data_IF_946948388384
#
_entry.id   IF_946948388384
#
_cell.length_a   1.000
_cell.length_b   1.000
_cell.length_c   1.000
_cell.angle_alpha   90.00
_cell.angle_beta   90.00
_cell.angle_gamma   90.00
#
_symmetry.space_group_name_H-M   'P 1'
#
loop_
_entity.id
_entity.type
_entity.pdbx_description
1 polymer ?
#
# COMPACT_ATOMS: atom_id res chain seq x y z
N UNK A 1 -13.08 12.57 2.44
CA UNK A 1 -14.85 12.43 1.42
C UNK A 1 -14.27 11.07 1.37
N UNK A 2 -13.98 9.91 2.04
CA UNK A 2 -13.93 8.54 1.16
C UNK A 2 -14.31 8.14 0.05
N UNK A 3 -14.39 7.99 -0.68
CA UNK A 3 -14.91 7.31 -1.98
C UNK A 3 -15.12 6.12 -1.59
N UNK A 4 -16.17 5.62 -1.56
CA UNK A 4 -16.60 3.81 -1.19
C UNK A 4 -16.86 3.83 -2.73
N UNK A 5 -15.63 3.03 -3.78
CA UNK A 5 -16.12 2.35 -4.77
C UNK A 5 -16.99 1.06 -4.64
N UNK A 6 -18.25 1.01 -5.23
CA UNK A 6 -18.88 0.26 -4.92
C UNK A 6 -19.19 -0.85 -6.27
N UNK A 7 -18.75 -1.88 -6.35
CA UNK A 7 -18.98 -2.76 -7.58
C UNK A 7 -20.39 -3.58 -7.52
N UNK A 8 -21.52 -3.85 -8.43
CA UNK A 8 -22.91 -4.35 -8.19
C UNK A 8 -22.62 -5.02 -9.57
N UNK A 9 -22.85 -6.37 -9.52
CA UNK A 9 -22.69 -7.44 -9.87
C UNK A 9 -24.15 -7.78 -10.05
N UNK A 10 -24.92 -7.99 -11.32
CA UNK A 10 -25.98 -8.53 -11.56
C UNK A 10 -25.81 -9.84 -12.39
N UNK A 11 -26.24 -10.87 -12.19
CA UNK A 11 -26.19 -12.00 -13.08
C UNK A 11 -27.26 -12.78 -13.24
N UNK A 12 -28.10 -12.83 -14.38
CA UNK A 12 -29.28 -13.46 -14.90
C UNK A 12 -28.37 -14.71 -15.13
N UNK A 13 -29.13 -16.02 -14.80
CA UNK A 13 -28.80 -17.28 -14.81
C UNK A 13 -30.26 -17.79 -15.46
N UNK A 14 -30.21 -18.38 -16.40
CA UNK A 14 -31.42 -19.55 -17.11
C UNK A 14 -30.67 -20.98 -17.25
N UNK A 15 -31.83 -21.06 -16.41
CA UNK A 15 -31.67 -23.22 -16.30
C UNK A 15 -32.31 -23.76 -17.16
N UNK A 16 -32.29 -25.09 -18.07
CA UNK A 16 -33.14 -25.46 -19.01
C UNK A 16 -33.68 -26.42 -18.29
N UNK A 17 -35.21 -26.42 -17.68
CA UNK A 17 -36.17 -27.42 -17.05
C UNK A 17 -36.53 -28.51 -17.88
N UNK A 18 -36.59 -29.82 -17.39
CA UNK A 18 -36.99 -30.70 -18.32
C UNK A 18 -37.96 -31.06 -17.74
N UNK A 19 -38.94 -31.00 -16.28
CA UNK A 19 -40.14 -31.39 -16.11
C UNK A 19 -41.53 -30.59 -16.32
N UNK A 20 -40.49 -28.78 -16.21
CA UNK A 20 -41.09 -28.24 -15.71
C UNK A 20 -42.14 -27.66 -17.17
N UNK A 21 -41.42 -28.29 -18.33
CA UNK A 21 -41.37 -27.71 -19.85
C UNK A 21 -43.15 -28.45 -20.17
N UNK A 22 -43.71 -29.34 -19.58
CA UNK A 22 -44.85 -29.82 -19.71
C UNK A 22 -46.04 -29.18 -19.12
N UNK A 23 -45.61 -28.13 -18.16
CA UNK A 23 -46.99 -26.94 -17.58
C UNK A 23 -45.87 -26.38 -18.68
N UNK A 24 -45.22 -25.67 -19.49
CA UNK A 24 -45.04 -24.76 -20.44
C UNK A 24 -43.97 -23.65 -20.04
N UNK A 25 -43.13 -24.12 -18.75
CA UNK A 25 -41.87 -23.21 -18.94
C UNK A 25 -40.73 -23.99 -19.15
N UNK A 26 -39.83 -23.65 -20.53
CA UNK A 26 -38.85 -24.37 -21.05
C UNK A 26 -37.78 -23.71 -20.28
N UNK A 27 -37.54 -22.43 -19.44
CA UNK A 27 -36.40 -21.91 -18.46
C UNK A 27 -36.89 -21.49 -17.38
N UNK A 28 -36.17 -21.47 -16.36
CA UNK A 28 -36.31 -20.96 -15.20
C UNK A 28 -34.85 -19.62 -15.04
N UNK A 29 -35.52 -18.24 -15.00
CA UNK A 29 -34.23 -17.26 -14.91
C UNK A 29 -34.62 -17.06 -13.20
N UNK A 30 -33.02 -17.10 -13.23
CA UNK A 30 -32.83 -16.72 -11.38
C UNK A 30 -31.60 -15.29 -11.36
N UNK A 31 -32.33 -14.68 -10.93
CA UNK A 31 -31.26 -13.42 -10.77
C UNK A 31 -30.64 -13.42 -9.60
N UNK A 32 -29.55 -13.38 -9.92
CA UNK A 32 -28.57 -13.00 -8.19
C UNK A 32 -27.83 -11.79 -8.90
N UNK A 33 -27.99 -10.83 -8.06
CA UNK A 33 -27.49 -9.67 -7.32
C UNK A 33 -25.99 -9.78 -6.35
N UNK A 34 -25.09 -9.38 -6.44
CA UNK A 34 -24.04 -9.05 -5.48
C UNK A 34 -23.46 -7.50 -5.81
N UNK A 35 -23.09 -6.92 -4.04
CA UNK A 35 -22.72 -5.66 -4.16
C UNK A 35 -21.06 -5.87 -3.32
N UNK A 36 -19.90 -5.19 -4.02
CA UNK A 36 -18.68 -5.09 -2.77
C UNK A 36 -18.65 -3.79 -2.86
N UNK A 37 -18.09 -3.37 -1.70
CA UNK A 37 -17.36 -2.09 -1.85
C UNK A 37 -16.18 -2.19 -1.34
N UNK A 38 -15.89 -1.11 -1.72
CA UNK A 38 -14.15 -0.94 -1.36
C UNK A 38 -13.80 0.55 -0.51
N UNK A 39 -13.15 0.50 0.33
CA UNK A 39 -13.02 1.36 0.96
C UNK A 39 -11.87 1.41 1.41
N UNK A 40 -11.29 2.37 1.93
CA UNK A 40 -9.91 3.16 2.62
C UNK A 40 -9.65 2.36 4.03
N UNK A 41 -8.83 1.58 3.94
CA UNK A 41 -7.45 0.89 4.97
C UNK A 41 -7.02 1.23 6.20
N UNK A 42 -7.87 1.00 7.22
CA UNK A 42 -7.49 1.02 8.43
C UNK A 42 -6.71 0.06 9.55
N UNK A 43 -6.38 -0.72 8.44
CA UNK A 43 -4.30 -0.98 9.01
C UNK A 43 -3.97 -2.22 7.89
N UNK A 44 -2.79 -2.44 8.19
CA UNK A 44 -1.78 -3.05 7.20
C UNK A 44 -0.66 -4.29 7.89
N UNK A 45 -0.75 -5.11 7.20
CA UNK A 45 1.00 -5.75 7.93
C UNK A 45 1.89 -5.96 6.06
N UNK A 46 3.35 -6.39 6.36
CA UNK A 46 4.25 -6.26 5.46
C UNK A 46 4.40 -4.80 5.21
N UNK A 47 4.07 -3.87 5.93
CA UNK A 47 4.48 -2.24 5.49
C UNK A 47 5.88 -2.14 5.85
N UNK A 48 6.71 -1.44 5.05
CA UNK A 48 8.60 -1.44 5.22
C UNK A 48 8.47 0.17 6.05
N UNK A 49 9.72 0.27 6.65
CA UNK A 49 10.02 1.10 7.92
C UNK A 49 10.16 2.52 7.18
N UNK A 50 9.46 3.14 5.74
CA UNK A 50 9.31 4.21 5.32
C UNK A 50 8.64 4.79 4.98
N UNK A 51 8.10 6.31 5.03
CA UNK A 51 6.70 6.73 4.81
C UNK A 51 6.89 8.28 4.17
N UNK A 52 5.67 8.80 3.80
CA UNK A 52 5.76 9.74 3.21
C UNK A 52 4.32 10.46 3.67
N UNK A 53 4.83 12.03 3.72
CA UNK A 53 3.58 13.10 4.44
C UNK A 53 2.54 13.34 3.80
N UNK A 54 1.54 12.60 4.40
CA UNK A 54 0.39 13.19 3.87
C UNK A 54 0.20 14.37 2.97
N UNK A 55 0.42 15.18 3.32
CA UNK A 55 0.37 16.73 2.36
C UNK A 55 0.92 16.09 0.97
N UNK A 56 2.41 15.91 1.11
CA UNK A 56 3.28 15.25 -0.03
C UNK A 56 2.34 14.25 -0.78
N UNK A 57 1.90 13.43 -0.26
CA UNK A 57 1.47 12.71 -1.32
C UNK A 57 -0.40 12.84 -1.85
N UNK A 58 -0.79 13.79 -1.15
CA UNK A 58 -1.68 14.82 -1.65
C UNK A 58 -1.75 15.41 -2.88
N UNK A 59 -0.68 16.02 -2.82
CA UNK A 59 0.21 17.53 -3.75
C UNK A 59 0.28 16.19 -4.65
N UNK A 60 0.55 15.19 -4.87
CA UNK A 60 1.14 14.40 -5.80
C UNK A 60 0.23 13.68 -6.68
N UNK A 61 -0.90 13.07 -5.76
CA UNK A 61 -2.02 12.39 -6.73
C UNK A 61 -2.50 13.73 -7.24
N UNK A 62 -2.64 15.19 -6.38
CA UNK A 62 -3.65 15.93 -7.36
C UNK A 62 -3.09 16.94 -8.24
N UNK A 63 -1.68 17.00 -8.66
CA UNK A 63 -1.03 17.21 -9.38
C UNK A 63 -0.84 16.25 -11.00
N UNK A 64 -0.95 15.07 -10.04
CA UNK A 64 -0.55 13.82 -11.35
C UNK A 64 0.97 13.65 -11.50
N UNK A 65 1.39 14.28 -10.27
CA UNK A 65 3.29 13.47 -10.13
C UNK A 65 3.41 12.60 -8.85
N UNK A 66 3.21 11.27 -9.52
CA UNK A 66 3.14 10.41 -8.63
C UNK A 66 4.21 9.46 -9.00
N UNK A 67 5.09 9.38 -9.85
CA UNK A 67 6.09 9.24 -10.45
C UNK A 67 7.35 9.66 -10.39
N UNK A 68 8.64 8.80 -10.14
CA UNK A 68 9.71 9.25 -9.80
C UNK A 68 10.32 9.89 -8.75
N UNK A 69 8.98 9.67 -7.74
CA UNK A 69 9.57 10.20 -6.30
C UNK A 69 10.68 10.19 -5.56
N UNK A 70 11.60 10.70 -5.04
CA UNK A 70 12.73 10.19 -4.63
C UNK A 70 12.46 10.71 -2.70
N UNK A 71 12.58 8.73 -2.30
CA UNK A 71 12.14 9.04 -0.53
C UNK A 71 13.55 9.24 -0.21
N UNK A 72 13.86 9.97 1.04
CA UNK A 72 14.97 10.35 1.30
C UNK A 72 15.56 9.54 2.91
N UNK A 73 15.78 9.31 2.88
CA UNK A 73 16.09 8.98 4.59
C UNK A 73 17.06 10.57 5.15
N UNK A 74 16.88 11.00 6.16
CA UNK A 74 17.79 11.41 7.10
C UNK A 74 17.31 13.09 6.69
N UNK A 75 17.03 13.94 7.38
CA UNK A 75 16.61 15.32 7.53
C UNK A 75 15.90 15.98 8.44
N UNK A 76 15.84 16.09 9.83
CA UNK A 76 15.00 16.72 10.43
C UNK A 76 13.58 16.90 9.99
N UNK A 77 12.35 16.56 10.50
CA UNK A 77 11.05 17.13 9.75
C UNK A 77 10.98 18.14 8.99
N UNK A 78 10.31 18.20 7.85
CA UNK A 78 9.75 19.16 7.21
C UNK A 78 10.41 19.43 5.53
N UNK A 79 8.98 19.14 5.34
CA UNK A 79 9.16 19.14 3.67
C UNK A 79 10.24 17.99 2.66
N UNK A 80 9.70 17.74 1.70
CA UNK A 80 10.57 16.97 0.74
C UNK A 80 10.55 15.16 1.00
N UNK A 81 9.64 14.20 1.27
CA UNK A 81 9.55 13.15 1.05
C UNK A 81 11.08 12.55 2.46
N UNK A 82 11.21 12.95 3.66
CA UNK A 82 12.23 12.81 4.28
C UNK A 82 11.45 12.13 5.22
N UNK A 83 12.16 10.53 5.36
CA UNK A 83 11.64 9.58 6.51
C UNK A 83 12.95 9.97 7.64
N UNK A 84 11.89 9.42 8.90
CA UNK A 84 13.67 8.94 9.57
C UNK A 84 13.09 7.43 10.04
N UNK A 85 13.88 7.33 11.30
CA UNK A 85 14.05 5.59 11.46
C UNK A 85 12.85 5.35 12.50
N UNK A 86 11.45 5.16 11.31
CA UNK A 86 10.16 4.58 12.18
C UNK A 86 10.65 3.15 12.35
N UNK A 87 10.06 3.30 14.33
CA UNK A 87 9.90 2.12 14.69
C UNK A 87 8.56 1.48 14.57
N UNK A 88 8.44 0.15 13.58
CA UNK A 88 6.93 0.06 13.42
C UNK A 88 6.27 -1.10 14.62
N UNK A 89 7.58 -1.23 15.51
CA UNK A 89 6.57 -1.99 16.19
C UNK A 89 6.65 -1.03 17.61
N UNK A 90 6.43 0.12 17.75
CA UNK A 90 6.19 0.64 18.38
C UNK A 90 7.04 0.73 19.58
N UNK A 91 7.90 0.05 19.71
CA UNK A 91 9.35 0.33 20.65
C UNK A 91 10.20 2.05 19.92
N UNK A 92 10.93 2.75 21.08
CA UNK A 92 11.91 3.54 21.30
C UNK A 92 12.80 2.84 21.08
N UNK A 93 13.62 1.76 20.98
CA UNK A 93 14.56 1.12 21.45
C UNK A 93 14.51 0.00 20.47
N UNK A 94 14.75 0.50 19.27
CA UNK A 94 15.17 -0.42 18.03
C UNK A 94 16.54 -0.18 17.33
N UNK A 95 17.26 -1.30 16.95
CA UNK A 95 18.57 -0.69 15.77
C UNK A 95 17.84 -1.10 14.14
N UNK A 96 19.01 -0.50 14.08
CA UNK A 96 19.69 -1.14 12.19
C UNK A 96 19.24 -2.39 11.47
N UNK A 97 19.22 -3.10 12.57
CA UNK A 97 18.72 -4.89 12.97
C UNK A 97 17.31 -4.86 12.10
N UNK A 98 16.64 -4.26 12.97
CA UNK A 98 15.20 -4.58 13.07
C UNK A 98 14.75 -3.46 11.45
N UNK A 99 15.09 -2.51 11.65
CA UNK A 99 14.81 -1.37 9.73
C UNK A 99 15.38 -2.28 9.03
N UNK A 100 16.26 -2.79 8.68
CA UNK A 100 16.45 -3.67 7.36
C UNK A 100 16.12 -4.88 7.59
N UNK A 101 15.78 -5.53 8.73
CA UNK A 101 14.53 -6.53 8.42
C UNK A 101 13.09 -6.58 7.47
N UNK A 102 12.71 -5.30 8.38
CA UNK A 102 11.38 -4.66 7.69
C UNK A 102 11.24 -3.90 6.61
N UNK A 103 12.61 -3.39 5.81
CA UNK A 103 12.71 -3.27 4.70
C UNK A 103 13.21 -4.16 3.73
N UNK A 104 13.53 -5.40 4.01
CA UNK A 104 13.68 -6.62 3.21
C UNK A 104 12.18 -7.34 3.05
N UNK A 105 11.62 -7.82 4.32
CA UNK A 105 10.35 -8.68 4.11
C UNK A 105 9.55 -8.20 4.75
N UNK A 106 9.12 -6.38 5.13
CA UNK A 106 8.01 -5.97 5.60
C UNK A 106 7.91 -6.10 6.88
N UNK A 107 7.27 -5.55 7.79
CA UNK A 107 6.79 -5.53 9.17
C UNK A 107 5.72 -6.38 9.15
N UNK A 108 6.12 -7.60 10.07
CA UNK A 108 5.13 -8.91 10.42
C UNK A 108 4.13 -8.48 11.31
N UNK A 109 3.77 -7.37 12.42
CA UNK A 109 2.54 -6.81 12.64
C UNK A 109 1.94 -6.25 11.95
N UNK A 110 0.81 -5.52 12.69
CA UNK A 110 -0.31 -4.83 12.01
C UNK A 110 -0.52 -3.65 12.34
N UNK A 111 -0.28 -2.89 11.64
CA UNK A 111 -0.35 -1.08 11.66
C UNK A 111 -1.80 -0.62 11.72
N UNK A 112 -1.92 0.27 12.47
CA UNK A 112 -3.14 0.86 12.77
C UNK A 112 -3.34 2.41 12.18
N UNK A 113 -4.05 2.80 11.06
CA UNK A 113 -4.84 4.40 10.87
C UNK A 113 -4.62 4.64 12.57
N UNK A 114 -4.20 6.07 12.76
CA UNK A 114 -4.02 6.96 14.36
C UNK A 114 -3.10 5.92 15.39
N UNK A 115 -2.58 5.60 14.74
CA UNK A 115 -1.41 4.86 15.74
C UNK A 115 -0.31 5.55 16.07
N UNK A 116 0.32 5.93 16.55
CA UNK A 116 1.47 7.04 16.76
C UNK A 116 2.94 5.94 17.20
N UNK A 117 3.84 6.24 16.03
CA UNK A 117 5.02 5.73 16.12
C UNK A 117 6.04 6.47 16.54
N UNK A 118 7.47 5.85 17.00
CA UNK A 118 8.30 6.80 17.27
C UNK A 118 9.60 7.04 15.50
N UNK A 119 9.70 8.08 15.43
CA UNK A 119 10.12 8.54 14.08
C UNK A 119 12.01 9.45 14.92
N UNK A 120 12.95 8.67 14.96
CA UNK A 120 14.47 8.96 15.21
C UNK A 120 15.26 9.08 14.36
N UNK A 121 15.90 10.03 14.50
CA UNK A 121 17.49 10.39 13.53
C UNK A 121 18.59 8.75 14.03
N UNK A 122 19.05 8.60 12.53
CA UNK A 122 20.07 7.38 12.81
C UNK A 122 20.38 7.15 11.39
N UNK A 123 21.22 6.73 11.20
CA UNK A 123 22.13 6.21 9.81
C UNK A 123 21.36 4.49 9.77
N UNK A 124 21.01 5.01 8.64
CA UNK A 124 20.51 3.55 7.71
C UNK A 124 20.49 3.31 6.64
N UNK A 125 21.37 4.13 6.19
CA UNK A 125 21.60 3.91 4.76
C UNK A 125 22.28 2.64 4.06
N UNK A 126 22.87 1.95 4.66
CA UNK A 126 23.05 0.60 4.84
C UNK A 126 22.39 -0.04 4.71
N UNK A 127 21.43 -0.14 5.81
CA UNK A 127 20.31 -1.18 6.08
C UNK A 127 18.75 -0.74 4.57
N UNK A 128 18.71 0.00 4.12
CA UNK A 128 18.08 0.88 3.06
C UNK A 128 18.65 -0.04 2.02
N UNK A 129 20.07 0.64 1.39
CA UNK A 129 20.23 0.13 0.10
C UNK A 129 20.25 -1.54 -0.04
N UNK A 130 20.59 -2.98 0.86
CA UNK A 130 20.48 -4.01 1.17
C UNK A 130 19.22 -4.69 1.55
N UNK A 131 18.53 -3.56 2.12
CA UNK A 131 16.96 -4.07 1.47
C UNK A 131 16.09 -3.90 0.56
N UNK A 132 16.69 -2.50 -0.32
CA UNK A 132 16.33 -2.52 -1.95
C UNK A 132 17.18 -3.39 -2.86
N UNK A 133 18.38 -3.46 -2.84
CA UNK A 133 18.95 -5.25 -3.03
C UNK A 133 18.17 -6.30 -3.11
N UNK A 134 18.15 -6.90 -2.52
CA UNK A 134 17.54 -7.87 -1.98
C UNK A 134 16.27 -7.97 -2.93
N UNK A 135 15.54 -6.83 -2.84
CA UNK A 135 14.05 -6.88 -3.49
C UNK A 135 14.27 -6.83 -5.08
N UNK A 136 15.33 -6.02 -5.41
CA UNK A 136 15.44 -6.19 -7.01
C UNK A 136 16.05 -7.67 -7.33
N UNK A 137 17.05 -8.03 -6.61
CA UNK A 137 17.49 -9.70 -6.75
C UNK A 137 16.55 -10.53 -6.89
N UNK A 138 14.86 -10.22 -6.51
CA UNK A 138 13.91 -11.35 -6.44
C UNK A 138 12.95 -10.60 -7.38
N UNK A 139 12.94 -9.54 -7.99
CA UNK A 139 11.97 -9.57 -8.93
C UNK A 139 12.39 -10.16 -10.42
N UNK A 140 11.75 -10.93 -10.73
CA UNK A 140 11.37 -11.32 -11.69
C UNK A 140 10.38 -10.81 -12.83
N UNK A 141 9.94 -10.19 -12.57
CA UNK A 141 9.25 -9.93 -13.31
C UNK A 141 9.88 -8.82 -14.29
N UNK A 142 10.29 -9.03 -15.98
CA UNK A 142 11.04 -7.97 -16.55
C UNK A 142 10.07 -7.58 -17.91
N UNK A 143 10.01 -6.73 -18.16
CA UNK A 143 9.68 -5.81 -19.32
C UNK A 143 10.86 -4.92 -20.26
N UNK A 144 10.63 -4.99 -20.98
CA UNK A 144 11.11 -4.39 -21.93
C UNK A 144 12.95 -3.97 -21.44
N UNK A 145 13.49 -5.03 -21.29
CA UNK A 145 14.74 -5.22 -19.94
C UNK A 145 15.04 -4.56 -19.22
N UNK A 146 13.54 -3.49 -18.35
CA UNK A 146 13.76 -3.43 -16.96
C UNK A 146 12.87 -4.16 -15.86
N UNK A 147 12.83 -3.76 -15.03
CA UNK A 147 12.31 -4.53 -13.50
C UNK A 147 10.76 -4.11 -13.52
N UNK A 148 10.11 -3.88 -12.59
CA UNK A 148 8.48 -3.76 -12.31
C UNK A 148 9.17 -1.74 -12.09
N UNK A 149 8.21 -1.08 -12.47
CA UNK A 149 8.12 0.52 -12.06
C UNK A 149 6.25 0.57 -12.35
N UNK A 150 6.21 2.62 -12.49
CA UNK A 150 4.54 3.10 -12.62
C UNK A 150 4.28 2.52 -13.47
N UNK A 151 4.73 2.15 -14.90
CA UNK A 151 3.62 1.91 -16.05
C UNK A 151 3.28 0.10 -16.23
N UNK A 152 4.61 -0.94 -15.28
CA UNK A 152 4.39 -2.15 -15.32
C UNK A 152 5.15 -2.90 -14.17
N UNK A 153 3.64 -3.18 -13.41
CA UNK A 153 3.84 -3.46 -12.14
C UNK A 153 3.25 -5.08 -11.91
N UNK A 154 3.48 -5.83 -10.84
CA UNK A 154 2.44 -6.82 -10.59
C UNK A 154 2.47 -6.88 -9.22
N UNK A 155 1.44 -7.07 -8.37
CA UNK A 155 0.84 -7.03 -7.55
C UNK A 155 1.23 -8.71 -7.07
N UNK A 156 2.10 -8.36 -6.05
CA UNK A 156 3.21 -9.58 -5.07
C UNK A 156 4.20 -9.07 -5.02
N UNK A 157 4.85 -8.75 -6.38
CA UNK A 157 6.59 -8.46 -6.97
C UNK A 157 7.15 -7.99 -5.86
N UNK A 158 8.17 -8.54 -5.61
CA UNK A 158 8.88 -7.80 -3.73
C UNK A 158 9.14 -6.14 -4.32
N UNK A 159 9.39 -5.53 -5.61
CA UNK A 159 9.60 -4.10 -5.50
C UNK A 159 7.96 -3.75 -5.51
N UNK A 160 7.12 -4.17 -5.50
CA UNK A 160 5.78 -2.90 -4.80
C UNK A 160 5.89 -3.68 -3.56
N UNK A 161 5.67 -2.49 -2.61
CA UNK A 161 6.37 -1.97 -1.68
C UNK A 161 4.36 -1.32 -0.78
N UNK A 162 4.19 -1.53 0.30
CA UNK A 162 3.36 -1.03 1.52
C UNK A 162 4.52 0.27 2.23
N UNK A 163 3.98 1.52 2.05
CA UNK A 163 4.74 2.60 2.76
C UNK A 163 3.68 3.12 3.36
N UNK A 164 4.10 3.73 4.59
CA UNK A 164 3.20 4.51 5.79
C UNK A 164 2.98 6.06 5.03
N UNK A 165 1.85 6.55 5.33
CA UNK A 165 1.35 7.85 4.92
C UNK A 165 1.39 8.38 6.77
N UNK A 166 1.51 9.30 6.74
CA UNK A 166 1.85 10.15 8.25
C UNK A 166 1.35 10.94 8.22
N UNK A 167 0.97 12.01 8.95
CA UNK A 167 1.21 13.49 9.82
C UNK A 167 2.22 13.41 10.97
N UNK A 168 2.49 14.58 11.41
CA UNK A 168 3.22 14.55 12.42
C UNK A 168 2.83 14.38 13.83
N UNK A 169 3.29 14.42 15.02
CA UNK A 169 2.36 13.72 16.07
C UNK A 169 3.14 14.15 17.20
N UNK A 170 3.47 15.80 16.76
CA UNK A 170 4.57 16.10 18.45
C UNK A 170 5.68 16.49 17.74
N UNK A 171 7.04 16.41 18.47
CA UNK A 171 8.62 16.97 17.83
C UNK A 171 9.34 15.72 18.02
N UNK A 172 8.74 14.66 17.38
CA UNK A 172 9.99 13.56 16.67
C UNK A 172 8.56 12.60 16.41
N UNK A 173 7.57 12.54 16.76
CA UNK A 173 6.82 11.36 16.56
C UNK A 173 6.07 11.46 15.37
N UNK A 174 5.36 10.18 14.69
CA UNK A 174 4.17 10.59 13.47
C UNK A 174 3.19 10.01 13.93
N UNK A 175 2.01 9.99 13.48
CA UNK A 175 0.59 9.29 13.34
C UNK A 175 0.33 8.90 12.32
N UNK A 176 0.28 7.47 11.82
CA UNK A 176 -0.25 7.12 10.48
C UNK A 176 -1.68 7.56 10.40
N UNK A 177 -1.75 8.03 9.14
CA UNK A 177 -2.80 8.61 8.69
C UNK A 177 -3.66 7.30 7.43
N UNK A 178 -2.53 6.48 6.95
CA UNK A 178 -2.75 5.67 5.88
C UNK A 178 -1.48 5.10 5.78
N UNK A 179 -2.12 4.40 4.44
CA UNK A 179 -1.07 3.06 3.41
C UNK A 179 -0.95 3.41 2.02
N UNK A 180 -0.01 3.52 1.55
CA UNK A 180 0.35 3.49 0.29
C UNK A 180 0.81 2.99 -0.76
N UNK A 181 0.38 2.19 -1.90
CA UNK A 181 1.53 1.28 -2.27
C UNK A 181 2.59 2.00 -3.16
N UNK A 182 3.60 1.74 -3.18
CA UNK A 182 4.96 2.01 -4.15
C UNK A 182 5.57 1.18 -4.54
N UNK A 183 6.03 1.62 -5.90
CA UNK A 183 6.71 0.61 -6.93
C UNK A 183 8.15 1.36 -6.29
N UNK A 184 9.66 0.19 -6.48
CA UNK A 184 10.81 0.62 -5.77
C UNK A 184 11.48 0.66 -7.48
N UNK A 185 12.02 1.84 -8.44
CA UNK A 185 12.74 1.81 -9.46
C UNK A 185 14.14 2.00 -9.34
N UNK A 186 14.51 2.56 -8.01
CA UNK A 186 16.22 3.19 -7.85
C UNK A 186 16.16 2.94 -6.67
N UNK A 187 17.20 3.27 -5.93
CA UNK A 187 18.32 3.61 -4.94
C UNK A 187 19.85 3.85 -4.65
N UNK A 188 20.08 4.50 -3.84
CA UNK A 188 21.20 5.02 -3.74
C UNK A 188 21.82 4.26 -2.42
N UNK A 189 23.14 4.68 -2.13
CA UNK A 189 24.25 4.31 -1.56
C UNK A 189 24.03 5.15 -0.05
N UNK A 190 23.33 6.48 -0.15
CA UNK A 190 22.76 7.73 0.35
C UNK A 190 21.62 7.36 1.59
N UNK A 191 21.03 6.07 1.04
CA UNK A 191 19.50 5.77 1.69
C UNK A 191 18.30 6.28 1.07
N UNK A 192 18.33 6.78 -0.31
CA UNK A 192 17.71 7.36 -0.75
C UNK A 192 16.63 6.42 -1.93
N UNK A 193 15.68 6.42 -1.88
CA UNK A 193 14.55 5.14 -2.83
C UNK A 193 13.85 5.84 -3.88
N UNK A 194 14.24 5.74 -5.00
CA UNK A 194 13.46 6.24 -6.11
C UNK A 194 12.42 5.61 -6.70
N UNK A 195 11.21 6.17 -6.72
CA UNK A 195 10.13 5.22 -7.03
C UNK A 195 9.40 5.76 -7.28
N UNK A 196 7.56 5.05 -7.60
CA UNK A 196 6.76 5.82 -7.69
C UNK A 196 5.07 5.05 -7.21
N UNK A 197 4.89 5.81 -6.78
CA UNK A 197 3.12 5.71 -6.16
C UNK A 197 2.42 5.33 -7.01
N UNK A 198 1.91 3.90 -6.71
CA UNK A 198 0.66 3.19 -7.55
C UNK A 198 -0.30 3.24 -7.27
N UNK A 199 -1.42 4.18 -7.67
CA UNK A 199 -2.65 4.35 -7.55
C UNK A 199 -3.45 3.09 -7.51
N UNK A 200 -3.34 1.54 -7.52
CA UNK A 200 -3.94 0.88 -7.60
C UNK A 200 -4.37 0.18 -6.62
N UNK A 201 -5.97 -0.95 -6.78
CA UNK A 201 -6.33 -1.19 -5.69
C UNK A 201 -5.94 -2.27 -4.92
N UNK A 202 -4.91 -1.83 -3.95
CA UNK A 202 -4.25 -3.09 -3.33
C UNK A 202 -5.29 -3.57 -2.40
N UNK A 203 -5.62 -4.73 -1.86
CA UNK A 203 -6.75 -5.61 -0.99
C UNK A 203 -5.65 -5.85 0.29
N UNK A 204 -6.32 -5.17 1.29
CA UNK A 204 -5.67 -5.25 2.48
C UNK A 204 -6.49 -6.38 3.65
N UNK A 205 -6.42 -5.81 4.70
CA UNK A 205 -7.28 -6.11 6.17
C UNK A 205 -8.62 -5.26 6.14
N UNK A 206 -9.81 -5.98 6.90
CA UNK A 206 -10.58 -5.78 7.04
C UNK A 206 -10.99 -4.61 7.94
N UNK A 207 -10.07 -3.96 8.51
CA UNK A 207 -10.50 -2.56 9.24
C UNK A 207 -10.34 -1.37 8.21
N UNK A 208 -11.92 -0.56 8.01
CA UNK A 208 -11.86 0.40 7.32
C UNK A 208 -11.00 1.77 7.96
N UNK A 209 -10.45 3.08 7.10
CA UNK A 209 -9.77 4.23 7.53
C UNK A 209 -10.64 4.80 6.58
N UNK A 210 -9.66 6.42 6.66
CA UNK A 210 -10.81 7.37 6.63
C UNK A 210 -10.25 7.96 5.39
N UNK A 211 -8.92 7.66 4.95
CA UNK A 211 -8.33 8.49 3.78
C UNK A 211 -7.55 7.38 3.10
N UNK A 212 -8.22 7.85 1.12
CA UNK A 212 -7.42 6.54 0.61
C UNK A 212 -6.23 7.42 -0.28
N UNK A 213 -5.02 5.90 0.06
CA UNK A 213 -3.95 6.39 -0.66
C UNK A 213 -3.66 5.15 -1.50
N UNK A 214 -5.06 4.54 -2.41
CA UNK A 214 -4.60 2.91 -3.04
C UNK A 214 -4.61 1.86 -2.49
N UNK A 215 -4.71 2.07 -1.02
CA UNK A 215 -4.84 0.54 -0.19
C UNK A 215 -6.29 0.75 -0.22
N UNK A 216 -7.38 -0.37 -0.16
CA UNK A 216 -8.43 -1.03 0.02
C UNK A 216 -8.52 -2.16 0.51
N UNK A 217 -9.78 -2.59 1.88
CA UNK A 217 -10.76 -3.34 2.32
C UNK A 217 -11.57 -3.54 1.67
N UNK A 218 -12.00 -4.72 1.12
CA UNK A 218 -13.11 -4.74 0.44
C UNK A 218 -13.97 -6.10 1.36
N UNK A 219 -15.24 -5.29 1.24
CA UNK A 219 -16.16 -6.41 1.92
C UNK A 219 -17.38 -6.20 0.97
N UNK A 220 -18.11 -7.82 1.51
CA UNK A 220 -19.47 -7.89 0.74
C UNK A 220 -20.46 -6.95 1.50
N UNK A 221 -21.11 -6.18 0.76
CA UNK A 221 -22.09 -5.27 1.11
C UNK A 221 -23.68 -5.98 1.10
N UNK A 222 -24.43 -6.37 1.89
CA UNK A 222 -25.31 -7.06 2.33
C UNK A 222 -26.88 -5.59 2.25
#
# INVERSE_FOLDING_TARGET
NGRIHRIDIDVNISIPTYFAKVVGFSQLNAPISSAVGAVPTGSMSGVVPIGIHQDEINQAIESGQTEHLTLKYGGGGGSNGNFGFIFLDGSSTGGAPNFKRWMTYGYEGTLYVGQELYNRSGNVNSAVSEGCSYRFARCNHWHDGTHCNAYHYVPGCPLVIMILVYENAGSADIRVTGFAPFVIEGYTNQGEIIGSYVGSLFPSSDVEGDNFFGSVSISLIK
#
